data_IF_736745325077
#
_entry.id   IF_736745325077
#
_cell.length_a   1.000
_cell.length_b   1.000
_cell.length_c   1.000
_cell.angle_alpha   90.00
_cell.angle_beta   90.00
_cell.angle_gamma   90.00
#
_symmetry.space_group_name_H-M   'P 1'
#
loop_
_entity.id
_entity.type
_entity.pdbx_description
1 polymer ?
#
# COMPACT_ATOMS: atom_id res chain seq x y z
N UNK A 1 7.09 -9.95 3.34
CA UNK A 1 5.40 -9.87 2.99
C UNK A 1 5.09 -8.97 3.79
N UNK A 2 4.37 -7.56 3.57
CA UNK A 2 3.92 -6.82 4.93
C UNK A 2 2.69 -7.38 5.52
N UNK A 3 2.62 -6.98 6.79
CA UNK A 3 1.95 -7.90 7.96
C UNK A 3 0.73 -6.22 7.78
N UNK A 4 -0.32 -7.25 7.31
CA UNK A 4 -2.19 -6.29 7.02
C UNK A 4 -2.75 -6.92 8.42
N UNK A 5 -3.09 -6.08 9.08
CA UNK A 5 -4.25 -6.58 9.93
C UNK A 5 -5.37 -5.07 10.19
N UNK A 6 -6.82 -5.37 10.05
CA UNK A 6 -7.90 -4.61 10.90
C UNK A 6 -7.86 -4.06 12.05
N UNK A 7 -8.40 -2.42 11.94
CA UNK A 7 -8.58 -2.00 13.25
C UNK A 7 -9.45 -1.03 13.22
N UNK A 8 -10.62 -0.93 14.49
CA UNK A 8 -11.30 0.09 14.67
C UNK A 8 -10.49 0.87 15.19
N UNK A 9 -10.52 2.46 14.80
CA UNK A 9 -10.30 3.44 15.90
C UNK A 9 -10.86 4.71 15.55
N UNK A 10 -11.70 5.08 17.12
CA UNK A 10 -12.66 6.55 17.10
C UNK A 10 -14.02 5.66 15.80
N UNK A 11 -14.44 4.55 15.68
CA UNK A 11 -15.70 4.01 14.83
C UNK A 11 -15.67 4.28 13.55
N UNK A 12 -14.15 4.02 13.18
CA UNK A 12 -13.93 4.13 11.80
C UNK A 12 -12.99 2.36 11.55
N UNK A 13 -13.45 1.86 10.84
CA UNK A 13 -12.54 1.00 10.35
C UNK A 13 -11.39 1.47 9.20
N UNK A 14 -10.02 1.13 9.80
CA UNK A 14 -8.81 1.14 9.45
C UNK A 14 -8.29 -0.02 8.53
N UNK A 15 -7.58 -0.12 7.63
CA UNK A 15 -6.67 -0.97 7.21
C UNK A 15 -5.20 -0.82 8.11
N UNK A 16 -4.62 -0.98 8.46
CA UNK A 16 -3.14 -1.05 8.57
C UNK A 16 -2.32 -1.81 8.20
N UNK A 17 -1.29 -1.10 7.57
CA UNK A 17 0.01 -1.85 6.41
C UNK A 17 1.15 -1.74 7.27
N UNK A 18 2.09 -3.12 8.02
CA UNK A 18 3.30 -2.86 8.42
C UNK A 18 4.20 -2.76 7.73
N UNK A 19 5.59 -2.24 6.96
CA UNK A 19 6.29 -2.43 6.33
C UNK A 19 7.64 -2.74 7.17
N UNK A 20 8.12 -3.25 7.33
CA UNK A 20 9.99 -3.31 7.39
C UNK A 20 10.35 -2.78 6.52
N UNK A 21 11.53 -2.19 6.61
CA UNK A 21 12.91 -1.48 6.05
C UNK A 21 13.27 -2.66 4.63
N UNK A 22 13.45 -1.92 3.39
CA UNK A 22 13.43 -2.23 2.50
C UNK A 22 11.98 -3.46 1.71
N UNK A 23 10.85 -3.05 2.23
CA UNK A 23 9.56 -3.67 1.87
C UNK A 23 9.00 -2.53 0.62
N UNK A 24 8.48 -2.96 -0.47
CA UNK A 24 7.83 -2.24 -1.33
C UNK A 24 6.38 -2.89 -1.35
N UNK A 25 5.12 -1.64 -1.23
CA UNK A 25 4.03 -2.67 -1.65
C UNK A 25 3.47 -1.35 -2.79
N UNK A 26 2.16 -2.21 -3.48
CA UNK A 26 1.20 -1.30 -4.23
C UNK A 26 0.11 -0.99 -3.53
N UNK A 27 0.05 0.14 -3.34
CA UNK A 27 -1.66 0.52 -2.71
C UNK A 27 -2.15 0.39 -4.06
N UNK A 28 -3.99 0.18 -3.98
CA UNK A 28 -4.38 0.58 -4.73
C UNK A 28 -5.47 1.86 -4.24
N UNK A 29 -5.54 2.42 -5.60
CA UNK A 29 -6.04 3.71 -5.92
C UNK A 29 -7.34 3.37 -6.63
N UNK A 30 -7.45 2.60 -7.60
CA UNK A 30 -8.59 2.15 -8.82
C UNK A 30 -9.98 2.05 -8.09
N UNK A 31 -9.76 1.42 -6.73
CA UNK A 31 -11.10 0.69 -6.05
C UNK A 31 -11.88 -0.74 -6.19
N UNK A 32 -10.99 -1.09 -7.65
CA UNK A 32 -11.54 -2.68 -8.25
C UNK A 32 -10.54 -3.73 -7.57
N UNK A 33 -9.83 -3.64 -6.61
CA UNK A 33 -9.24 -4.87 -6.34
C UNK A 33 -9.83 -5.43 -5.09
N UNK A 34 -9.58 -6.82 -5.78
CA UNK A 34 -10.37 -8.16 -4.70
C UNK A 34 -9.56 -8.12 -3.55
N UNK A 35 -8.31 -7.68 -3.39
CA UNK A 35 -7.29 -7.37 -1.99
C UNK A 35 -7.21 -6.15 -1.61
N UNK A 36 -7.86 -5.69 -1.29
CA UNK A 36 -8.04 -4.02 -1.11
C UNK A 36 -7.64 -3.95 0.31
N UNK A 37 -6.75 -3.21 0.69
CA UNK A 37 -6.43 -1.93 0.01
C UNK A 37 -5.05 -2.52 -0.58
N UNK A 38 -4.73 -3.64 -1.03
CA UNK A 38 -3.50 -3.63 -1.92
C UNK A 38 -3.75 -3.55 -3.47
N UNK A 39 -2.87 -3.38 -4.23
CA UNK A 39 -3.59 -3.78 -5.79
C UNK A 39 -2.87 -4.76 -6.33
N UNK A 40 -4.03 -5.45 -6.67
CA UNK A 40 -3.75 -6.49 -7.27
C UNK A 40 -3.89 -6.54 -8.76
N UNK A 41 -3.88 -5.37 -9.72
CA UNK A 41 -4.04 -5.43 -10.77
C UNK A 41 -5.05 -5.07 -11.97
N UNK A 42 -6.14 -5.00 -11.19
CA UNK A 42 -7.29 -4.92 -11.46
C UNK A 42 -7.76 -3.77 -12.09
N UNK A 43 -6.74 -2.38 -12.09
CA UNK A 43 -6.72 -1.36 -12.26
C UNK A 43 -6.53 -1.24 -14.20
N UNK A 44 -5.92 -1.95 -14.42
CA UNK A 44 -5.27 -2.25 -16.06
C UNK A 44 -6.60 -3.11 -17.10
N UNK A 45 -7.69 -3.14 -16.21
CA UNK A 45 -8.82 -3.69 -16.52
C UNK A 45 -10.29 -2.65 -17.18
N UNK A 46 -9.63 -1.62 -16.15
CA UNK A 46 -10.76 -0.58 -16.50
C UNK A 46 -10.30 0.82 -17.42
N UNK A 47 -11.12 1.70 -17.84
CA UNK A 47 -10.92 2.57 -19.18
C UNK A 47 -10.15 4.11 -18.41
N UNK A 48 -9.73 3.84 -17.25
CA UNK A 48 -9.05 4.75 -16.89
C UNK A 48 -7.29 5.08 -16.08
N UNK A 49 -6.69 5.88 -16.86
CA UNK A 49 -5.28 6.09 -16.40
C UNK A 49 -5.00 6.20 -15.01
N UNK A 50 -5.24 5.03 -14.12
CA UNK A 50 -5.08 5.12 -12.88
C UNK A 50 -4.10 3.99 -12.21
N UNK A 51 -3.12 4.23 -11.95
CA UNK A 51 -1.99 3.27 -11.03
C UNK A 51 -1.80 3.45 -9.74
N UNK A 52 -1.42 2.59 -9.24
CA UNK A 52 -1.91 2.26 -7.92
C UNK A 52 -0.45 3.81 -7.13
N UNK A 53 -0.39 3.42 -5.93
CA UNK A 53 0.58 4.49 -5.39
C UNK A 53 1.20 3.16 -4.89
N UNK A 54 2.73 3.83 -5.09
CA UNK A 54 4.23 2.26 -4.19
C UNK A 54 4.46 3.09 -3.21
N UNK A 55 4.20 2.54 -2.17
CA UNK A 55 5.03 2.78 -0.54
C UNK A 55 6.27 1.87 -0.61
N UNK A 56 7.27 2.56 -0.25
CA UNK A 56 8.68 2.08 -0.03
C UNK A 56 8.91 2.39 1.51
N UNK A 57 9.47 1.01 2.14
CA UNK A 57 10.09 1.81 3.51
C UNK A 57 11.75 2.02 3.52
N UNK A 58 11.82 3.02 3.14
CA UNK A 58 13.62 3.00 3.18
C UNK A 58 13.87 3.47 5.05
N UNK A 59 15.22 3.21 4.71
CA UNK A 59 16.28 2.87 5.58
C UNK A 59 16.36 4.59 6.09
N UNK A 60 15.92 4.90 7.08
CA UNK A 60 16.62 6.77 7.34
C UNK A 60 17.92 6.54 7.68
N UNK A 61 19.13 5.46 7.57
CA UNK A 61 20.39 5.47 8.05
C UNK A 61 21.25 5.36 6.29
N UNK A 62 20.35 4.84 5.43
CA UNK A 62 21.10 4.69 4.16
C UNK A 62 20.57 5.72 3.08
N UNK A 63 19.96 7.06 3.90
CA UNK A 63 19.49 8.46 2.94
C UNK A 63 20.61 9.50 3.45
N UNK A 64 21.37 9.21 4.75
CA UNK A 64 22.25 10.08 5.02
C UNK A 64 23.25 10.42 4.24
N UNK A 65 23.45 11.41 3.18
CA UNK A 65 24.52 11.54 2.41
C UNK A 65 26.02 11.98 3.29
N UNK A 66 27.23 11.34 3.07
CA UNK A 66 28.35 11.11 3.55
C UNK A 66 28.73 12.74 3.77
#
# INVERSE_FOLDING_TARGET
MPEITNAEKNGKLRVIVKLKTGERISICRCFASKEFPICDGSHRELPFNIGPAVVEAVNPEEEKPA
#
